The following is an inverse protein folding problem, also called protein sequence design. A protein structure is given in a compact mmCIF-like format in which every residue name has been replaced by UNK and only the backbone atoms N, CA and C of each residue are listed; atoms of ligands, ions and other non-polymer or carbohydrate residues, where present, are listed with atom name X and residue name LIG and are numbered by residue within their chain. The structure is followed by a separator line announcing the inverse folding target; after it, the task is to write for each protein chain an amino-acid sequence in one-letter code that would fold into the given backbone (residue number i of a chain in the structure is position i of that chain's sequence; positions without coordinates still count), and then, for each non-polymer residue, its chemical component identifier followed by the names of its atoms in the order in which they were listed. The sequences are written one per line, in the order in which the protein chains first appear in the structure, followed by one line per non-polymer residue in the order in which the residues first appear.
data_IF_923852114381
#
_entry.id   IF_923852114381
#
_cell.length_a   1.000
_cell.length_b   1.000
_cell.length_c   1.000
_cell.angle_alpha   90.00
_cell.angle_beta   90.00
_cell.angle_gamma   90.00
#
_symmetry.space_group_name_H-M   'P 1'
#
loop_
_entity.id
_entity.type
_entity.pdbx_description
1 polymer ?
#
# COMPACT_ATOMS: atom_id res chain seq x y z
N UNK A 1 -7.78 3.78 -1.42
CA UNK A 1 -6.58 3.44 -2.16
C UNK A 1 -6.97 2.34 -2.86
N UNK A 2 -6.59 2.92 -4.22
CA UNK A 2 -7.15 1.33 -5.07
C UNK A 2 -6.15 0.64 -5.41
N UNK A 3 -6.50 -0.89 -5.72
CA UNK A 3 -5.33 -1.53 -5.53
C UNK A 3 -4.92 -1.81 -7.20
N UNK A 4 -3.14 -1.91 -6.98
CA UNK A 4 -2.59 -1.31 -8.38
C UNK A 4 -2.92 -2.83 -9.13
N UNK A 5 -3.77 -3.89 -8.54
CA UNK A 5 -3.56 -5.07 -9.35
C UNK A 5 -5.12 -5.43 -9.96
N UNK A 6 -5.99 -4.99 -8.90
CA UNK A 6 -7.74 -5.53 -9.51
C UNK A 6 -8.57 -4.02 -9.64
N UNK A 7 -7.54 -2.83 -9.76
CA UNK A 7 -8.53 -1.46 -9.59
C UNK A 7 -9.44 -1.47 -8.49
N UNK A 8 -9.62 -2.34 -7.71
CA UNK A 8 -10.89 -2.66 -6.40
C UNK A 8 -10.13 -1.78 -5.05
N UNK A 9 -11.25 -1.53 -4.32
CA UNK A 9 -11.38 -0.74 -3.15
C UNK A 9 -9.86 -1.82 -2.52
N UNK A 10 -9.21 -0.53 -1.25
CA UNK A 10 -8.50 -1.45 -0.46
C UNK A 10 -8.41 -0.48 0.70
N UNK A 11 -8.31 -1.22 1.99
CA UNK A 11 -8.14 -0.96 2.99
C UNK A 11 -7.10 -0.60 3.66
N UNK A 12 -6.42 0.14 4.34
CA UNK A 12 -5.26 -0.01 5.17
C UNK A 12 -5.65 -0.98 6.40
N UNK A 13 -4.45 -1.55 6.52
CA UNK A 13 -4.35 -2.59 7.69
C UNK A 13 -4.04 -2.06 9.16
N UNK A 14 -3.80 -0.80 9.20
CA UNK A 14 -2.91 -0.21 10.11
C UNK A 14 -1.84 -0.19 10.37
N UNK A 15 -0.98 -1.45 9.45
CA UNK A 15 0.97 -1.28 9.63
C UNK A 15 1.33 -0.04 8.82
N UNK A 16 1.60 0.40 9.75
CA UNK A 16 2.34 1.60 8.59
C UNK A 16 4.06 1.82 9.33
N UNK A 17 5.20 2.26 8.65
CA UNK A 17 6.40 2.37 9.39
C UNK A 17 6.97 3.54 8.65
N UNK A 18 7.88 3.48 9.08
CA UNK A 18 8.83 5.04 8.44
C UNK A 18 10.27 3.95 7.88
N UNK A 19 10.99 4.34 7.09
CA UNK A 19 12.04 3.76 6.26
C UNK A 19 12.53 5.21 5.93
N UNK A 20 13.27 5.80 6.31
CA UNK A 20 14.49 6.94 6.33
C UNK A 20 13.28 8.17 5.85
N UNK A 21 13.68 8.08 4.51
CA UNK A 21 12.79 9.75 3.71
C UNK A 21 11.42 9.09 3.31
N UNK A 22 10.76 7.41 3.55
CA UNK A 22 10.07 6.98 2.43
C UNK A 22 8.69 6.54 4.09
N UNK A 23 7.25 6.90 4.26
CA UNK A 23 6.15 6.17 5.18
C UNK A 23 5.53 5.06 4.06
N UNK A 24 6.05 3.92 4.73
CA UNK A 24 5.37 2.99 4.23
C UNK A 24 4.04 2.54 4.78
N UNK A 25 2.78 2.24 4.41
CA UNK A 25 1.74 2.21 4.86
C UNK A 25 1.30 0.71 4.05
N UNK A 26 0.85 -0.18 4.86
CA UNK A 26 0.26 -1.38 4.44
C UNK A 26 -1.46 -1.74 3.74
N UNK A 27 -1.41 -1.71 2.67
CA UNK A 27 -3.04 -2.05 2.23
C UNK A 27 -3.30 -3.15 1.90
N UNK A 28 -4.54 -3.93 2.54
CA UNK A 28 -5.22 -5.01 2.01
C UNK A 28 -6.42 -4.91 0.85
N UNK A 29 -6.20 -5.70 0.01
CA UNK A 29 -7.75 -4.88 -1.41
C UNK A 29 -8.25 -6.10 -1.36
N UNK A 30 -9.90 -5.99 -0.36
CA UNK A 30 -10.99 -7.14 -0.03
C UNK A 30 -11.26 -7.61 -1.82
N UNK A 31 -10.67 -6.96 -2.83
CA UNK A 31 -11.57 -7.42 -4.63
C UNK A 31 -10.64 -8.64 -4.42
N UNK A 32 -9.39 -8.39 -4.38
CA UNK A 32 -8.57 -9.84 -4.97
C UNK A 32 -7.70 -10.20 -3.52
N UNK A 33 -8.09 -9.89 -2.33
CA UNK A 33 -7.50 -10.77 -1.29
C UNK A 33 -6.02 -10.75 -1.23
N UNK A 34 -4.95 -8.98 -2.04
CA UNK A 34 -3.61 -9.10 -1.91
C UNK A 34 -3.59 -8.09 -0.63
N UNK A 35 -2.72 -7.94 -0.57
CA UNK A 35 -1.57 -6.80 -0.01
C UNK A 35 -0.45 -6.35 -0.56
N UNK A 36 -0.76 -4.98 0.08
CA UNK A 36 0.28 -4.45 -0.66
C UNK A 36 1.09 -3.30 -0.12
N UNK A 37 2.27 -2.63 0.04
CA UNK A 37 2.81 -1.90 0.61
C UNK A 37 2.99 -0.45 -0.51
N UNK A 38 2.16 0.63 0.50
CA UNK A 38 2.45 2.22 -0.20
C UNK A 38 3.56 2.92 0.50
N UNK A 39 4.41 3.46 -0.37
CA UNK A 39 5.52 4.54 0.15
C UNK A 39 5.18 5.82 -0.11
N UNK A 40 4.99 6.58 0.84
CA UNK A 40 5.09 7.75 0.44
C UNK A 40 6.39 8.53 0.77
N UNK A 41 6.77 9.44 -0.01
CA UNK A 41 7.51 10.55 0.54
C UNK A 41 7.32 11.75 0.41
N UNK A 42 7.82 12.89 1.44
CA UNK A 42 7.15 14.28 1.37
C UNK A 42 5.63 13.98 1.68
N UNK A 43 4.71 13.24 1.78
CA UNK A 43 3.36 13.00 2.07
C UNK A 43 2.82 12.49 0.45
N UNK A 44 3.74 12.45 -0.46
CA UNK A 44 3.20 12.15 -1.68
C UNK A 44 3.76 10.69 -1.66
N UNK A 45 2.63 9.97 -2.63
CA UNK A 45 2.44 9.05 -3.28
C UNK A 45 3.71 8.56 -3.89
N UNK A 46 4.72 7.63 -3.62
CA UNK A 46 6.29 7.16 -4.35
C UNK A 46 5.74 6.10 -5.13
N UNK A 47 5.32 5.03 -4.31
CA UNK A 47 5.62 4.21 -4.95
C UNK A 47 4.53 3.22 -4.48
N UNK A 48 4.23 1.67 -5.12
CA UNK A 48 3.43 0.84 -4.45
C UNK A 48 4.12 -0.42 -4.78
N UNK A 49 4.04 -1.00 -4.19
CA UNK A 49 4.76 -2.80 -3.88
C UNK A 49 3.95 -3.94 -3.18
N UNK A 50 3.49 -4.07 -4.80
CA UNK A 50 2.67 -5.41 -4.12
C UNK A 50 3.57 -6.65 -3.63
N UNK A 51 3.29 -7.45 -2.66
CA UNK A 51 3.85 -8.40 -1.68
C UNK A 51 3.24 -9.77 -2.93
N UNK A 52 4.27 -10.09 -3.57
CA UNK A 52 4.34 -11.22 -4.15
C UNK A 52 4.26 -12.43 -3.11
N UNK A 53 2.94 -12.90 -3.60
CA UNK A 53 2.80 -14.21 -2.93
C UNK A 53 2.07 -15.16 -3.94
#
# INVERSE_FOLDING_TARGET
MNCPRCGGDSKATGKEWKFGLFEGKQYNCSGCDKVFSAYYRDKKLSHTVPKAK
#
